data_IF_421656266192
#
_entry.id   IF_421656266192
#
_cell.length_a   1.000
_cell.length_b   1.000
_cell.length_c   1.000
_cell.angle_alpha   90.00
_cell.angle_beta   90.00
_cell.angle_gamma   90.00
#
_symmetry.space_group_name_H-M   'P 1'
#
loop_
_entity.id
_entity.type
_entity.pdbx_description
1 polymer ?
#
# COMPACT_ATOMS: atom_id res chain seq x y z
N UNK A 1 -21.50 -8.91 -0.98
CA UNK A 1 -20.28 -8.14 -2.21
C UNK A 1 -21.25 -7.09 -3.17
N UNK A 2 -20.86 -6.08 -3.09
CA UNK A 2 -21.51 -5.05 -3.55
C UNK A 2 -20.66 -5.05 -5.19
N UNK A 3 -21.62 -4.64 -5.70
CA UNK A 3 -21.41 -4.58 -7.63
C UNK A 3 -20.30 -3.86 -8.06
N UNK A 4 -20.38 -2.53 -7.20
CA UNK A 4 -19.50 -1.53 -7.44
C UNK A 4 -18.19 -1.84 -6.63
N UNK A 5 -18.35 -2.22 -5.73
CA UNK A 5 -16.86 -3.04 -5.17
C UNK A 5 -16.31 -4.08 -6.03
N UNK A 6 -17.02 -4.94 -6.80
CA UNK A 6 -16.06 -5.56 -7.59
C UNK A 6 -15.88 -5.22 -9.15
N UNK A 7 -16.28 -4.29 -9.61
CA UNK A 7 -16.21 -3.99 -10.32
C UNK A 7 -14.46 -2.71 -10.08
N UNK A 8 -14.83 -1.95 -9.34
CA UNK A 8 -13.92 -1.30 -8.58
C UNK A 8 -12.39 -2.01 -8.53
N UNK A 9 -12.47 -3.14 -7.96
CA UNK A 9 -11.29 -4.39 -7.65
C UNK A 9 -10.67 -4.95 -9.20
N UNK A 10 -11.97 -5.13 -10.03
CA UNK A 10 -11.26 -5.86 -11.19
C UNK A 10 -10.88 -4.47 -12.03
N UNK A 11 -10.92 -3.36 -12.25
CA UNK A 11 -10.56 -2.69 -13.22
C UNK A 11 -9.05 -2.13 -12.97
N UNK A 12 -9.28 -2.55 -11.14
CA UNK A 12 -7.70 -1.82 -10.85
C UNK A 12 -6.72 -3.16 -10.93
N UNK A 13 -7.46 -3.93 -11.07
CA UNK A 13 -5.81 -5.53 -11.65
C UNK A 13 -5.83 -5.16 -13.08
N UNK A 14 -6.68 -5.20 -14.02
CA UNK A 14 -6.40 -4.75 -15.63
C UNK A 14 -7.82 -3.88 -16.46
N UNK A 15 -7.30 -3.17 -16.88
CA UNK A 15 -8.57 -2.09 -17.38
C UNK A 15 -9.09 -2.56 -18.23
N UNK A 16 -8.09 -3.70 -19.20
CA UNK A 16 -8.64 -3.74 -20.45
C UNK A 16 -9.46 -5.29 -20.56
N UNK A 17 -8.88 -5.99 -19.28
CA UNK A 17 -9.49 -7.23 -19.09
C UNK A 17 -10.77 -6.98 -18.60
N UNK A 18 -11.40 -6.04 -17.64
CA UNK A 18 -12.37 -5.27 -17.46
C UNK A 18 -13.56 -5.28 -18.49
N UNK A 19 -13.00 -4.19 -19.51
CA UNK A 19 -13.57 -3.27 -20.73
C UNK A 19 -13.80 -4.74 -21.32
N UNK A 20 -13.10 -5.72 -21.85
CA UNK A 20 -13.88 -6.95 -22.38
C UNK A 20 -14.74 -7.90 -21.16
N UNK A 21 -14.91 -7.73 -20.13
CA UNK A 21 -15.68 -8.00 -19.51
C UNK A 21 -16.90 -7.37 -19.39
N UNK A 22 -17.46 -5.96 -20.23
CA UNK A 22 -18.46 -5.33 -20.22
C UNK A 22 -18.53 -4.23 -19.20
N UNK A 23 -17.69 -4.14 -18.23
CA UNK A 23 -17.66 -3.51 -17.42
C UNK A 23 -17.52 -2.39 -17.48
N UNK A 24 -18.30 -0.76 -16.86
CA UNK A 24 -17.80 0.71 -17.41
C UNK A 24 -16.65 1.08 -16.73
N UNK A 25 -15.65 1.04 -16.97
CA UNK A 25 -14.15 1.15 -16.97
C UNK A 25 -14.11 3.07 -16.70
N UNK A 26 -14.36 3.60 -17.72
CA UNK A 26 -14.00 4.78 -17.81
C UNK A 26 -15.09 5.47 -16.16
N UNK A 27 -16.24 4.62 -15.73
CA UNK A 27 -17.15 5.70 -15.00
C UNK A 27 -16.17 5.20 -13.07
N UNK A 28 -16.02 3.41 -13.19
CA UNK A 28 -15.10 3.46 -12.21
C UNK A 28 -13.95 4.20 -11.80
N UNK A 29 -13.39 4.43 -12.86
CA UNK A 29 -11.88 5.48 -12.45
C UNK A 29 -12.26 6.69 -12.50
N UNK A 30 -13.56 7.11 -12.56
CA UNK A 30 -13.73 8.58 -12.51
C UNK A 30 -14.20 8.74 -10.38
N UNK A 31 -14.99 7.11 -10.10
CA UNK A 31 -15.59 7.30 -9.08
C UNK A 31 -14.88 7.05 -7.73
N UNK A 32 -13.11 6.17 -8.49
CA UNK A 32 -12.44 5.64 -7.90
C UNK A 32 -11.57 7.31 -7.22
N UNK A 33 -10.89 8.36 -8.50
CA UNK A 33 -10.77 9.02 -8.04
C UNK A 33 -11.28 10.61 -7.62
N UNK A 34 -12.42 10.27 -7.11
CA UNK A 34 -13.22 11.11 -6.77
C UNK A 34 -13.54 10.97 -5.54
N UNK A 35 -13.64 9.72 -5.16
CA UNK A 35 -13.50 9.03 -3.30
C UNK A 35 -11.90 9.25 -2.94
N UNK A 36 -11.14 9.14 -3.57
CA UNK A 36 -9.91 9.01 -3.44
C UNK A 36 -9.66 10.76 -2.67
N UNK A 37 -10.07 11.68 -4.01
CA UNK A 37 -9.39 13.41 -3.99
C UNK A 37 -10.54 13.26 -2.91
N UNK A 38 -11.73 13.63 -2.52
CA UNK A 38 -12.48 13.81 -1.44
C UNK A 38 -11.48 13.59 -0.13
N UNK A 39 -11.48 12.03 0.10
CA UNK A 39 -10.77 11.35 1.17
C UNK A 39 -9.61 12.39 1.58
N UNK A 40 -8.96 12.88 0.40
CA UNK A 40 -7.02 13.51 0.94
C UNK A 40 -7.41 15.13 1.16
N UNK A 41 -9.00 15.64 0.40
CA UNK A 41 -8.79 16.78 0.56
C UNK A 41 -9.30 17.06 1.81
N UNK A 42 -10.40 16.36 1.99
CA UNK A 42 -10.63 16.61 3.83
C UNK A 42 -9.41 16.17 4.97
N UNK A 43 -8.55 15.32 4.50
CA UNK A 43 -7.43 15.31 5.11
C UNK A 43 -6.97 16.46 5.68
N UNK A 44 -6.32 16.86 4.43
CA UNK A 44 -5.62 18.41 3.89
C UNK A 44 -6.53 19.23 4.75
N UNK A 45 -7.87 19.33 4.86
CA UNK A 45 -8.31 20.77 5.56
C UNK A 45 -8.62 20.55 7.27
N UNK A 46 -8.43 19.32 7.08
CA UNK A 46 -8.93 19.04 8.87
C UNK A 46 -6.88 19.22 9.34
N UNK A 47 -6.02 19.03 8.83
CA UNK A 47 -4.62 19.74 8.93
C UNK A 47 -4.76 21.22 9.35
N UNK A 48 -4.65 21.82 8.01
CA UNK A 48 -4.50 22.81 8.24
C UNK A 48 -5.60 24.14 9.16
N UNK A 49 -7.14 23.29 9.15
CA UNK A 49 -7.64 23.64 10.21
C UNK A 49 -7.41 23.59 11.80
N UNK A 50 -6.72 22.53 11.63
CA UNK A 50 -5.79 21.87 13.07
C UNK A 50 -4.54 22.82 13.55
N UNK A 51 -3.82 23.07 12.70
CA UNK A 51 -2.40 23.30 12.86
C UNK A 51 -2.68 24.88 12.24
N UNK A 52 -3.25 25.71 12.26
CA UNK A 52 -3.31 26.73 11.63
C UNK A 52 -2.64 28.16 11.68
N UNK A 53 -1.83 27.73 13.49
CA UNK A 53 -0.30 28.85 13.74
C UNK A 53 0.80 28.88 12.88
N UNK A 54 1.12 27.42 12.21
CA UNK A 54 2.34 26.85 11.84
C UNK A 54 2.38 26.61 10.39
N UNK A 55 2.02 27.81 9.56
CA UNK A 55 2.60 27.76 8.04
C UNK A 55 4.41 28.17 7.62
N UNK A 56 4.45 27.10 7.67
CA UNK A 56 6.07 27.36 7.34
C UNK A 56 5.98 27.43 5.51
N UNK A 57 6.23 28.12 5.05
CA UNK A 57 5.94 28.69 3.36
C UNK A 57 7.38 27.90 3.28
N UNK A 58 7.32 26.54 2.25
CA UNK A 58 8.46 25.92 1.57
C UNK A 58 8.62 24.51 2.54
N UNK A 59 8.08 24.15 3.21
CA UNK A 59 8.33 22.77 3.84
C UNK A 59 7.37 22.07 3.46
N UNK A 60 7.44 20.90 2.44
CA UNK A 60 6.81 19.66 2.22
C UNK A 60 6.40 19.15 3.41
N UNK A 61 4.60 18.79 3.67
CA UNK A 61 4.59 17.94 4.19
C UNK A 61 5.01 16.40 4.23
N UNK A 62 5.49 15.80 5.27
CA UNK A 62 6.15 14.78 4.96
C UNK A 62 5.11 13.60 5.23
N UNK A 63 3.66 13.88 5.86
CA UNK A 63 2.71 12.98 5.73
C UNK A 63 1.95 11.98 4.39
N UNK A 64 2.26 12.85 3.25
CA UNK A 64 2.09 11.82 2.04
C UNK A 64 3.22 10.78 1.98
N UNK A 65 3.62 11.15 2.41
CA UNK A 65 5.46 9.54 2.24
C UNK A 65 5.12 8.89 3.06
N UNK A 66 4.61 9.66 4.25
CA UNK A 66 4.59 8.56 5.71
C UNK A 66 3.10 6.97 5.20
N UNK A 67 2.32 8.10 4.21
CA UNK A 67 0.89 7.73 4.26
C UNK A 67 1.40 6.43 3.08
N UNK A 68 2.17 5.86 2.50
CA UNK A 68 2.83 5.03 1.57
C UNK A 68 3.19 4.00 2.10
N UNK A 69 3.74 4.53 3.16
CA UNK A 69 4.65 3.31 4.43
C UNK A 69 3.69 2.11 5.39
N UNK A 70 2.99 3.26 5.32
CA UNK A 70 1.60 3.24 6.15
C UNK A 70 0.57 1.64 5.61
N UNK A 71 0.54 2.03 4.10
CA UNK A 71 -0.57 1.23 3.02
C UNK A 71 0.62 -0.02 2.95
N UNK A 72 1.75 -0.01 3.10
CA UNK A 72 2.21 -1.15 3.08
C UNK A 72 2.48 -2.28 3.76
N UNK A 73 2.50 -1.12 4.94
CA UNK A 73 2.53 -2.11 6.29
C UNK A 73 0.52 -2.32 6.79
N UNK A 74 -0.16 -2.13 6.39
CA UNK A 74 -1.57 -2.71 6.03
C UNK A 74 -1.80 -3.82 4.50
N UNK A 75 -0.80 -4.66 4.03
CA UNK A 75 -1.06 -5.04 3.24
C UNK A 75 -1.57 -4.47 2.00
N UNK A 76 -2.21 -3.96 1.73
CA UNK A 76 -2.98 -2.92 0.76
C UNK A 76 -4.26 -3.72 0.66
N UNK A 77 -4.39 -3.68 2.27
CA UNK A 77 -5.90 -5.13 2.43
C UNK A 77 -6.84 -3.31 2.94
N UNK A 78 -7.53 -2.91 2.83
CA UNK A 78 -8.37 -1.49 3.26
C UNK A 78 -8.52 -1.75 4.93
N UNK A 79 -9.01 -3.05 5.57
CA UNK A 79 -8.76 -2.98 6.86
C UNK A 79 -7.97 -3.20 7.85
N UNK A 80 -6.59 -3.75 7.16
CA UNK A 80 -5.71 -3.42 7.59
C UNK A 80 -4.55 -2.00 7.51
N UNK A 81 -5.06 -1.37 6.44
CA UNK A 81 -4.56 -0.12 6.00
C UNK A 81 -5.18 0.80 7.40
N UNK A 82 -6.34 0.90 7.60
CA UNK A 82 -7.29 1.33 8.82
C UNK A 82 -6.54 1.27 9.86
N UNK A 83 -5.93 -0.06 10.30
CA UNK A 83 -5.53 0.11 12.21
C UNK A 83 -4.21 0.43 11.70
N UNK A 84 -3.24 -0.05 10.66
CA UNK A 84 -1.94 0.41 10.88
C UNK A 84 -1.84 1.88 10.96
N UNK A 85 -3.22 2.46 10.11
CA UNK A 85 -2.72 4.43 10.20
C UNK A 85 -3.16 4.50 11.44
N UNK A 86 -4.15 4.36 12.25
CA UNK A 86 -4.66 4.41 13.54
C UNK A 86 -3.16 4.10 14.33
N UNK A 87 -2.67 3.35 14.58
CA UNK A 87 -1.67 2.75 15.48
C UNK A 87 -0.12 3.81 14.79
N UNK A 88 0.04 4.00 13.51
CA UNK A 88 0.87 5.12 13.50
C UNK A 88 0.87 6.61 13.83
N UNK A 89 -0.57 6.92 14.02
CA UNK A 89 -1.25 8.17 14.03
C UNK A 89 -1.04 8.21 15.65
N UNK A 90 -1.25 6.89 16.17
CA UNK A 90 -0.77 7.55 17.62
C UNK A 90 0.20 7.83 18.33
N UNK A 91 1.86 7.18 17.09
CA UNK A 91 2.81 6.77 17.65
C UNK A 91 3.45 8.52 16.93
N UNK A 92 2.86 9.01 16.01
CA UNK A 92 3.03 10.55 15.38
C UNK A 92 2.32 11.10 16.46
N UNK A 93 1.45 11.12 16.97
CA UNK A 93 0.97 12.31 17.62
C UNK A 93 1.82 11.82 19.37
N UNK A 94 2.45 10.66 19.56
CA UNK A 94 3.14 10.27 20.89
C UNK A 94 4.08 10.97 20.85
N UNK A 95 4.81 10.90 19.84
CA UNK A 95 6.41 11.82 19.67
C UNK A 95 6.36 13.70 20.32
N UNK A 96 5.66 13.61 19.66
CA UNK A 96 5.28 15.26 20.08
C UNK A 96 4.96 15.42 21.33
N UNK A 97 3.99 14.31 22.15
CA UNK A 97 3.51 14.37 23.50
C UNK A 97 4.97 14.27 24.68
N UNK A 98 5.65 13.37 24.45
CA UNK A 98 7.08 13.28 24.87
C UNK A 98 8.25 13.96 25.03
N UNK A 99 8.68 14.67 23.45
CA UNK A 99 8.99 15.96 23.13
C UNK A 99 9.02 17.06 24.45
N UNK A 100 7.17 17.27 24.48
CA UNK A 100 7.04 18.28 25.61
C UNK A 100 7.19 17.89 27.14
N UNK A 101 6.78 16.94 27.06
CA UNK A 101 6.71 16.16 28.34
C UNK A 101 7.90 15.46 29.19
N UNK A 102 8.86 15.04 28.15
CA UNK A 102 9.97 14.67 28.63
C UNK A 102 11.44 14.92 28.54
N UNK A 103 11.13 15.87 27.65
CA UNK A 103 12.23 16.17 26.48
C UNK A 103 13.49 15.34 25.77
N UNK A 104 12.28 14.22 25.67
CA UNK A 104 12.84 13.32 24.64
C UNK A 104 12.68 13.36 22.91
N UNK A 105 14.67 13.52 22.81
CA UNK A 105 14.20 14.22 21.13
C UNK A 105 13.62 13.19 19.94
N UNK A 106 12.62 14.03 19.30
CA UNK A 106 12.00 13.26 18.13
C UNK A 106 12.31 12.17 17.32
N UNK A 107 14.15 12.42 17.43
CA UNK A 107 14.56 11.67 16.64
C UNK A 107 14.76 10.18 16.72
N UNK A 108 14.48 9.72 18.31
CA UNK A 108 14.35 8.34 18.64
C UNK A 108 13.17 8.01 17.93
N UNK A 109 11.63 8.13 17.67
CA UNK A 109 10.92 7.91 17.64
C UNK A 109 10.30 7.68 16.59
N UNK A 110 11.60 9.05 15.28
CA UNK A 110 11.68 8.72 13.96
C UNK A 110 12.28 7.70 13.81
N UNK A 111 12.98 6.88 14.32
CA UNK A 111 14.32 6.05 14.29
C UNK A 111 13.41 4.62 14.59
N UNK A 112 12.39 4.31 15.16
CA UNK A 112 11.16 3.58 15.95
C UNK A 112 10.66 3.48 14.77
N UNK A 113 10.05 4.50 14.42
CA UNK A 113 8.93 4.32 13.14
C UNK A 113 9.52 3.98 11.92
N UNK A 114 10.91 4.45 11.40
CA UNK A 114 11.48 3.70 10.34
C UNK A 114 11.67 2.56 10.44
N UNK A 115 12.05 2.14 11.35
CA UNK A 115 12.40 0.41 11.63
C UNK A 115 11.61 -0.37 11.54
N UNK A 116 10.06 0.16 12.13
CA UNK A 116 8.63 -1.03 11.86
C UNK A 116 8.61 -0.66 10.63
N UNK A 117 8.71 0.26 9.80
CA UNK A 117 8.19 0.35 8.57
C UNK A 117 9.07 -0.75 7.58
N UNK A 118 10.48 -0.57 8.14
CA UNK A 118 11.46 -1.29 7.25
C UNK A 118 11.23 -2.63 7.20
N UNK A 119 10.96 -3.00 8.57
CA UNK A 119 10.64 -4.86 8.63
C UNK A 119 9.36 -4.98 8.28
N UNK A 120 8.76 -4.25 8.26
CA UNK A 120 7.01 -4.56 7.32
C UNK A 120 7.29 -4.70 5.90
N UNK A 121 8.01 -3.69 5.01
CA UNK A 121 7.86 -3.32 3.68
C UNK A 121 9.41 -4.86 3.21
N UNK A 122 9.95 -5.02 4.16
CA UNK A 122 11.11 -6.34 4.10
C UNK A 122 9.93 -7.46 4.38
N UNK A 123 9.51 -7.62 4.49
CA UNK A 123 8.16 -9.05 5.18
C UNK A 123 7.54 -9.37 4.36
N UNK A 124 6.73 -7.97 3.19
CA UNK A 124 6.03 -8.02 2.02
C UNK A 124 6.85 -8.49 0.63
N UNK A 125 8.40 -7.86 0.79
CA UNK A 125 8.99 -8.35 -0.36
C UNK A 125 9.61 -9.72 0.24
N UNK A 126 10.11 -10.30 1.23
CA UNK A 126 10.51 -11.66 1.54
C UNK A 126 8.75 -12.84 0.72
N UNK A 127 7.38 -12.77 1.10
CA UNK A 127 6.98 -13.29 0.66
C UNK A 127 6.07 -13.01 -1.07
N UNK A 128 6.86 -11.80 -1.60
CA UNK A 128 6.84 -11.68 -2.95
C UNK A 128 7.80 -12.80 -3.61
N UNK A 129 9.25 -12.66 -3.01
CA UNK A 129 10.20 -13.34 -3.42
C UNK A 129 10.23 -14.69 -3.46
N UNK A 130 10.47 -14.96 -2.05
CA UNK A 130 10.16 -16.91 -1.89
C UNK A 130 9.17 -16.99 -2.86
N UNK A 131 7.76 -16.79 -3.16
CA UNK A 131 6.69 -16.76 -4.27
C UNK A 131 7.53 -16.71 -5.57
N UNK A 132 7.84 -16.06 -6.12
CA UNK A 132 8.88 -16.21 -7.21
C UNK A 132 9.72 -17.06 -7.44
N UNK A 133 11.01 -17.06 -6.18
CA UNK A 133 11.71 -18.65 -6.11
C UNK A 133 11.27 -20.10 -6.77
N UNK A 134 9.97 -20.02 -5.85
CA UNK A 134 9.30 -21.16 -5.82
C UNK A 134 8.44 -21.14 -7.43
N UNK A 135 7.86 -20.29 -7.75
CA UNK A 135 7.70 -20.69 -9.31
C UNK A 135 8.43 -20.91 -9.95
N UNK A 136 9.56 -20.02 -10.05
CA UNK A 136 10.69 -20.49 -11.01
C UNK A 136 11.47 -21.81 -10.60
N UNK A 137 11.26 -22.21 -9.53
CA UNK A 137 11.62 -24.24 -9.46
C UNK A 137 10.52 -25.20 -9.90
N UNK A 138 9.40 -24.47 -10.19
CA UNK A 138 8.54 -25.49 -11.37
C UNK A 138 7.94 -25.34 -12.24
N UNK A 139 8.61 -23.92 -12.79
CA UNK A 139 8.60 -23.83 -14.30
C UNK A 139 9.56 -24.67 -14.84
N UNK A 140 10.96 -24.74 -13.98
CA UNK A 140 11.92 -25.58 -14.64
C UNK A 140 11.77 -27.55 -14.63
N UNK A 141 10.51 -27.74 -13.95
CA UNK A 141 10.45 -28.86 -13.66
C UNK A 141 9.47 -29.19 -14.63
N UNK A 142 8.84 -28.55 -15.26
CA UNK A 142 7.79 -28.72 -16.71
C UNK A 142 8.41 -29.15 -17.79
N UNK A 143 9.40 -28.09 -18.11
CA UNK A 143 10.24 -27.90 -19.36
C UNK A 143 10.78 -29.71 -19.39
N UNK A 144 11.68 -30.00 -18.11
CA UNK A 144 12.42 -30.88 -18.23
C UNK A 144 11.03 -32.34 -18.46
N UNK A 145 9.97 -32.51 -18.49
CA UNK A 145 8.87 -33.66 -18.84
C UNK A 145 8.71 -33.55 -20.17
N UNK A 146 8.28 -32.46 -20.97
CA UNK A 146 7.86 -32.45 -21.96
C UNK A 146 8.82 -33.20 -23.35
N UNK A 147 10.06 -32.69 -23.37
CA UNK A 147 11.40 -32.91 -23.90
C UNK A 147 11.76 -34.34 -23.84
N UNK A 148 11.31 -34.46 -22.69
CA UNK A 148 11.85 -36.55 -22.76
C UNK A 148 10.32 -37.35 -23.04
N UNK A 149 9.16 -36.59 -23.33
CA UNK A 149 8.20 -37.09 -23.85
C UNK A 149 8.60 -37.14 -25.41
N UNK A 150 8.58 -36.35 -25.93
CA UNK A 150 8.78 -36.13 -27.44
C UNK A 150 10.33 -36.96 -27.95
N UNK A 151 10.85 -37.30 -27.39
CA UNK A 151 11.91 -38.17 -27.96
C UNK A 151 11.47 -39.74 -27.86
N UNK A 152 10.67 -40.09 -27.20
CA UNK A 152 10.22 -41.88 -27.01
C UNK A 152 9.22 -41.66 -27.97
N UNK A 153 8.42 -40.31 -28.88
CA UNK A 153 7.55 -40.72 -29.75
C UNK A 153 8.04 -40.63 -31.03
N UNK A 154 9.57 -40.51 -31.38
CA UNK A 154 10.22 -40.53 -32.48
C UNK A 154 11.53 -41.54 -32.60
N UNK A 155 11.23 -42.47 -31.87
CA UNK A 155 11.70 -44.00 -31.99
C UNK A 155 10.40 -45.13 -32.04
#
# INVERSE_FOLDING_TARGET
KTVLGYELKAVGFNRFGAEYAGMPVNRNIIVSMMIAGALSGLAGAIQYTGNANIMQIGVMPTQGFDGIAVALLGASNPIGVFFSALFFGVLYVGKGFMNAAVKVPPELADTIMATIIYFAATSMIMDKVIKRFKKSKKDDDSKGKNSSAERVVEK
#
